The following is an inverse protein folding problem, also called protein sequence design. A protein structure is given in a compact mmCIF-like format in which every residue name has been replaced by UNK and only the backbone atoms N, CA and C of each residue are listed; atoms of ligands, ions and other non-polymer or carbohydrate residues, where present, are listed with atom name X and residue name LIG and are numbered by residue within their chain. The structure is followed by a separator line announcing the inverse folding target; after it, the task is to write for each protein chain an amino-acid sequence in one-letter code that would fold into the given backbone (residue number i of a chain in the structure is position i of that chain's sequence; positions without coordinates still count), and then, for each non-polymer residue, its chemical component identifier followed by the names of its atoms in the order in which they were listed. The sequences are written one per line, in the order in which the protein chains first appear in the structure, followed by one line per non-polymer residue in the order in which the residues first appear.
data_IF_764200058203
#
_entry.id   IF_764200058203
#
_cell.length_a   1.000
_cell.length_b   1.000
_cell.length_c   1.000
_cell.angle_alpha   90.00
_cell.angle_beta   90.00
_cell.angle_gamma   90.00
#
_symmetry.space_group_name_H-M   'P 1'
#
loop_
_entity.id
_entity.type
_entity.pdbx_description
1 polymer ?
#
# COMPACT_ATOMS: atom_id res chain seq x y z
N UNK A 1 -15.90 -34.97 22.51
CA UNK A 1 -15.17 -34.09 21.74
C UNK A 1 -15.41 -33.88 20.69
N UNK A 2 -15.92 -33.24 20.03
CA UNK A 2 -15.89 -32.65 19.00
C UNK A 2 -14.60 -32.34 18.14
N UNK A 3 -14.21 -32.96 17.73
CA UNK A 3 -13.07 -32.48 16.21
C UNK A 3 -13.38 -31.47 15.76
N UNK A 4 -13.01 -30.15 15.94
CA UNK A 4 -13.02 -29.23 14.80
C UNK A 4 -12.22 -29.69 13.43
N UNK A 5 -13.32 -29.88 12.57
CA UNK A 5 -12.32 -30.38 11.06
C UNK A 5 -11.80 -28.91 10.47
N UNK A 6 -10.83 -29.25 9.60
CA UNK A 6 -9.94 -28.04 8.99
C UNK A 6 -10.98 -26.78 7.91
N UNK A 7 -11.76 -26.94 7.80
CA UNK A 7 -12.58 -26.26 6.93
C UNK A 7 -12.84 -24.95 7.84
N UNK A 8 -13.22 -24.85 9.18
CA UNK A 8 -13.27 -23.86 10.16
C UNK A 8 -11.91 -22.25 9.91
N UNK A 9 -10.88 -23.05 9.16
CA UNK A 9 -9.70 -22.28 9.41
C UNK A 9 -10.16 -20.69 7.98
N UNK A 10 -11.45 -21.27 7.42
CA UNK A 10 -11.71 -20.37 6.09
C UNK A 10 -12.94 -19.67 6.23
N UNK A 11 -13.17 -19.41 7.42
CA UNK A 11 -14.93 -18.79 7.55
C UNK A 11 -14.86 -18.02 8.95
N UNK A 12 -13.44 -17.30 9.86
CA UNK A 12 -13.32 -16.88 10.72
C UNK A 12 -14.32 -15.27 10.07
N UNK A 13 -15.00 -14.59 10.54
CA UNK A 13 -15.93 -13.71 9.83
C UNK A 13 -15.19 -12.21 9.29
N UNK A 14 -14.83 -12.20 8.35
CA UNK A 14 -14.28 -11.15 7.28
C UNK A 14 -15.12 -9.82 8.03
N UNK A 15 -15.56 -9.85 9.25
CA UNK A 15 -16.91 -8.56 9.62
C UNK A 15 -16.64 -8.40 11.30
N UNK A 16 -15.64 -9.04 11.94
CA UNK A 16 -15.80 -9.02 13.31
C UNK A 16 -14.95 -7.54 13.32
N UNK A 17 -15.72 -7.02 15.07
CA UNK A 17 -15.76 -5.45 15.14
C UNK A 17 -14.12 -5.49 15.27
N UNK A 18 -13.34 -6.04 15.15
CA UNK A 18 -11.71 -6.09 14.91
C UNK A 18 -11.26 -6.03 13.57
N UNK A 19 -11.63 -5.89 12.81
CA UNK A 19 -11.71 -5.29 11.51
C UNK A 19 -12.03 -4.17 11.12
N UNK A 20 -12.25 -2.89 11.66
CA UNK A 20 -12.65 -1.55 11.31
C UNK A 20 -11.58 -1.25 10.84
N UNK A 21 -11.58 0.02 10.62
CA UNK A 21 -10.98 0.69 9.24
C UNK A 21 -8.84 0.74 10.41
N UNK A 22 -9.07 1.22 11.23
CA UNK A 22 -7.77 1.08 12.11
C UNK A 22 -7.26 -0.39 12.30
N UNK A 23 -7.47 -1.55 12.38
CA UNK A 23 -7.54 -2.51 12.98
C UNK A 23 -6.92 -3.51 11.50
N UNK A 24 -7.86 -2.84 10.46
CA UNK A 24 -7.47 -3.49 8.92
C UNK A 24 -5.71 -3.04 8.85
N UNK A 25 -5.46 -1.55 9.47
CA UNK A 25 -3.37 -1.44 9.55
C UNK A 25 -2.66 -2.26 10.20
N UNK A 26 -3.24 -3.02 11.73
CA UNK A 26 -2.55 -3.49 12.28
C UNK A 26 -1.96 -4.75 11.97
N UNK A 27 -3.19 -5.37 11.26
CA UNK A 27 -2.27 -7.02 11.19
C UNK A 27 -2.19 -7.50 9.71
N UNK A 28 -1.35 -6.46 9.09
CA UNK A 28 -1.01 -6.59 7.43
C UNK A 28 0.26 -6.96 7.62
N UNK A 29 1.10 -7.83 7.02
CA UNK A 29 1.91 -8.13 6.25
C UNK A 29 2.35 -7.38 4.81
N UNK A 30 3.66 -6.94 4.90
CA UNK A 30 4.75 -6.40 3.65
C UNK A 30 4.08 -7.30 2.66
N UNK A 31 3.94 -7.10 1.25
CA UNK A 31 3.40 -7.57 0.12
C UNK A 31 4.20 -7.45 -0.81
N UNK A 32 4.63 -5.88 -0.69
CA UNK A 32 5.11 -5.07 -1.86
C UNK A 32 6.08 -3.77 -0.74
N UNK A 33 7.26 -3.98 -1.37
CA UNK A 33 8.72 -2.65 -0.87
C UNK A 33 9.45 -2.63 -2.42
N UNK A 34 9.11 -1.18 -2.60
CA UNK A 34 9.74 -0.70 -3.96
C UNK A 34 10.20 0.46 -3.39
N UNK A 35 11.63 0.35 -4.36
CA UNK A 35 12.41 2.17 -4.27
C UNK A 35 11.35 3.23 -5.17
N UNK A 36 11.70 4.04 -4.50
CA UNK A 36 11.16 5.72 -5.07
C UNK A 36 12.10 5.96 -5.75
N UNK A 37 12.25 5.83 -7.52
CA UNK A 37 13.44 6.29 -7.91
C UNK A 37 13.34 7.72 -8.71
N UNK A 38 13.95 8.65 -8.17
CA UNK A 38 14.28 9.91 -8.67
C UNK A 38 14.98 10.34 -10.51
N UNK A 39 13.97 10.51 -11.37
CA UNK A 39 14.71 10.42 -12.63
C UNK A 39 15.36 11.84 -13.25
N UNK A 40 16.46 12.32 -13.97
CA UNK A 40 16.51 13.22 -14.76
C UNK A 40 15.52 13.53 -15.28
N UNK A 41 15.77 14.76 -15.71
CA UNK A 41 14.67 15.38 -16.99
C UNK A 41 15.00 14.55 -18.51
N UNK A 42 15.57 13.83 -19.01
CA UNK A 42 16.07 13.07 -20.00
C UNK A 42 15.33 11.27 -19.48
N UNK A 43 14.69 11.21 -18.32
CA UNK A 43 14.15 10.23 -17.53
C UNK A 43 15.19 8.77 -17.47
N UNK A 44 16.62 9.45 -17.25
CA UNK A 44 17.48 8.07 -16.26
C UNK A 44 17.27 8.85 -14.85
N UNK A 45 17.55 6.85 -14.37
CA UNK A 45 17.10 6.43 -13.27
C UNK A 45 18.88 7.05 -12.19
N UNK A 46 18.34 8.31 -11.51
CA UNK A 46 19.84 9.05 -10.50
C UNK A 46 19.71 8.29 -9.37
N UNK A 47 18.81 8.67 -8.32
CA UNK A 47 19.02 7.92 -7.04
C UNK A 47 17.64 7.26 -6.72
N UNK A 48 17.55 7.04 -5.58
CA UNK A 48 16.52 6.81 -4.67
C UNK A 48 16.28 7.52 -3.75
N UNK A 49 14.88 7.66 -3.77
CA UNK A 49 14.67 9.32 -2.57
C UNK A 49 13.90 8.38 -1.56
N UNK A 50 13.69 7.33 -1.60
CA UNK A 50 12.75 6.85 -0.46
C UNK A 50 11.85 5.10 -0.88
N UNK A 51 11.18 4.49 -0.39
CA UNK A 51 10.55 3.43 -0.89
C UNK A 51 8.87 3.55 -0.13
N UNK A 52 8.12 3.19 -1.63
CA UNK A 52 6.81 2.84 -1.07
C UNK A 52 6.66 1.32 -1.03
N UNK A 53 5.68 0.94 0.55
CA UNK A 53 5.32 -0.41 1.34
C UNK A 53 3.70 -0.40 0.86
N UNK A 54 3.59 -1.95 0.84
CA UNK A 54 2.53 -1.96 0.37
C UNK A 54 2.05 -3.14 1.50
N UNK A 55 0.84 -2.59 2.43
CA UNK A 55 0.46 -3.56 3.00
C UNK A 55 -0.87 -4.45 3.13
N UNK A 56 -0.91 -5.82 3.08
CA UNK A 56 -1.79 -6.45 2.88
C UNK A 56 -2.46 -7.50 4.28
N UNK A 57 -3.46 -7.47 4.81
CA UNK A 57 -4.23 -8.14 5.42
C UNK A 57 -4.80 -9.15 5.23
N UNK A 58 -4.75 -10.39 5.34
CA UNK A 58 -5.69 -11.96 4.53
C UNK A 58 -6.29 -11.81 5.91
N UNK A 59 -6.73 -11.64 6.74
CA UNK A 59 -7.57 -12.17 7.78
C UNK A 59 -8.49 -10.56 7.81
N UNK A 60 -8.26 -9.85 7.89
CA UNK A 60 -9.11 -8.17 7.60
C UNK A 60 -9.27 -8.61 5.87
N UNK A 61 -8.90 -9.32 4.88
CA UNK A 61 -8.82 -8.97 3.87
C UNK A 61 -8.99 -7.21 3.07
N UNK A 62 -7.96 -6.80 4.05
CA UNK A 62 -7.84 -5.35 3.58
C UNK A 62 -6.27 -4.91 2.94
N UNK A 63 -6.15 -4.08 2.40
CA UNK A 63 -4.89 -3.47 2.09
C UNK A 63 -4.85 -2.03 1.76
N UNK A 64 -3.24 -1.44 2.40
CA UNK A 64 -3.04 0.16 2.23
C UNK A 64 -1.34 0.07 2.01
N UNK A 65 -0.93 1.62 1.37
CA UNK A 65 0.28 1.79 1.11
C UNK A 65 0.81 3.27 2.04
N UNK A 66 2.26 2.73 1.93
CA UNK A 66 2.74 3.95 2.58
C UNK A 66 4.38 4.16 2.00
N UNK A 67 4.66 5.60 1.43
CA UNK A 67 5.34 6.18 1.50
C UNK A 67 6.46 6.59 2.39
N UNK A 68 7.38 6.55 2.45
CA UNK A 68 8.72 7.00 3.49
C UNK A 68 9.72 6.99 3.06
N UNK A 69 10.02 8.50 2.53
CA UNK A 69 10.93 9.03 2.55
C UNK A 69 12.45 8.68 2.97
N UNK A 70 13.77 9.38 2.46
CA UNK A 70 15.01 8.65 2.85
C UNK A 70 15.29 9.70 4.12
N UNK A 71 16.15 9.80 5.14
CA UNK A 71 16.54 10.62 6.30
C UNK A 71 16.73 12.10 5.31
N UNK A 72 17.55 12.59 3.92
CA UNK A 72 18.14 13.37 3.58
C UNK A 72 17.30 14.18 2.96
N UNK A 73 16.09 13.76 2.56
CA UNK A 73 14.77 14.47 2.34
C UNK A 73 13.45 14.68 3.47
N UNK A 74 13.96 14.63 4.71
CA UNK A 74 12.70 14.98 5.50
C UNK A 74 12.91 15.92 6.44
N UNK A 75 14.08 16.86 5.93
CA UNK A 75 13.66 18.16 6.37
C UNK A 75 12.99 19.47 6.03
N UNK A 76 12.65 19.12 4.94
CA UNK A 76 11.04 19.94 4.16
C UNK A 76 10.52 19.16 3.80
N UNK A 77 8.95 19.95 3.54
CA UNK A 77 8.02 19.29 3.64
C UNK A 77 7.66 19.31 2.16
N UNK A 78 7.19 18.06 1.33
CA UNK A 78 7.19 17.74 -0.05
C UNK A 78 6.06 17.43 -0.40
N UNK A 79 5.36 17.99 -1.68
CA UNK A 79 4.17 16.69 -2.23
C UNK A 79 4.62 15.81 -2.61
N UNK A 80 3.70 14.58 -1.74
CA UNK A 80 3.59 13.31 -1.81
C UNK A 80 2.45 12.67 -2.08
N UNK A 81 2.73 11.74 -2.69
CA UNK A 81 1.52 11.41 -3.47
C UNK A 81 1.62 9.74 -3.06
N UNK A 82 0.03 8.99 -2.61
CA UNK A 82 0.10 7.81 -3.36
C UNK A 82 -1.22 6.95 -4.10
N UNK A 83 -1.27 6.51 -5.31
CA UNK A 83 -2.45 5.81 -5.45
C UNK A 83 -1.89 4.57 -5.69
N UNK A 84 -3.64 3.59 -5.65
CA UNK A 84 -3.45 2.26 -5.43
C UNK A 84 -4.86 1.82 -6.38
N UNK A 85 -4.78 1.45 -7.62
CA UNK A 85 -5.55 0.90 -8.53
C UNK A 85 -6.26 -0.74 -8.18
N UNK A 86 -6.93 -1.42 -7.77
CA UNK A 86 -7.38 -2.57 -6.93
C UNK A 86 -7.76 -3.64 -8.33
N UNK A 87 -7.37 -4.34 -8.39
CA UNK A 87 -7.94 -5.93 -9.19
C UNK A 87 -8.18 -6.84 -8.51
N UNK A 88 -9.62 -7.11 -7.85
CA UNK A 88 -9.83 -7.76 -7.24
C UNK A 88 -11.14 -9.09 -9.22
N UNK A 89 -10.10 -10.00 -8.69
CA UNK A 89 -10.92 -11.26 -9.18
C UNK A 89 -11.71 -11.77 -8.84
N UNK A 90 -11.55 -12.05 -7.64
CA UNK A 90 -13.39 -12.86 -6.97
C UNK A 90 -14.53 -11.50 -7.34
N UNK A 91 -14.58 -10.50 -6.93
CA UNK A 91 -15.10 -9.27 -6.25
C UNK A 91 -15.72 -9.04 -7.50
N UNK A 92 -14.53 -8.68 -8.54
CA UNK A 92 -14.84 -8.54 -9.85
C UNK A 92 -15.04 -6.33 -10.15
N UNK A 93 -14.36 -6.19 -8.62
CA UNK A 93 -14.60 -4.34 -8.88
C UNK A 93 -12.91 -4.07 -8.59
N UNK A 94 -13.19 -2.88 -9.23
CA UNK A 94 -12.15 -2.12 -9.81
C UNK A 94 -12.49 -0.86 -8.99
N UNK A 95 -11.32 -0.73 -7.83
CA UNK A 95 -11.72 0.23 -7.00
C UNK A 95 -10.84 1.40 -7.03
N UNK A 96 -10.12 2.54 -6.25
CA UNK A 96 -9.16 2.79 -5.99
C UNK A 96 -8.68 3.88 -4.75
N UNK A 97 -7.70 3.98 -4.29
CA UNK A 97 -7.67 4.75 -3.18
C UNK A 97 -6.32 5.75 -3.64
N UNK A 98 -6.63 7.18 -3.52
CA UNK A 98 -5.37 8.24 -3.02
C UNK A 98 -5.46 8.80 -1.68
N UNK A 99 -3.92 9.08 -1.48
CA UNK A 99 -3.56 10.25 -0.70
C UNK A 99 -2.89 11.35 -1.41
N UNK A 100 -2.64 12.10 -0.99
CA UNK A 100 -1.97 13.66 -1.34
C UNK A 100 -1.91 14.70 0.09
N UNK A 101 -0.74 14.71 0.20
CA UNK A 101 -0.14 15.85 1.10
C UNK A 101 1.13 16.11 1.10
N UNK A 102 1.55 17.52 1.82
CA UNK A 102 2.58 18.05 1.40
C UNK A 102 2.89 17.50 2.85
N UNK A 103 4.00 16.81 3.07
CA UNK A 103 4.71 16.28 4.08
C UNK A 103 6.09 16.02 4.30
N UNK A 104 6.94 16.20 5.27
CA UNK A 104 8.24 16.18 5.60
C UNK A 104 8.65 14.49 5.42
N UNK A 105 7.64 14.06 5.84
CA UNK A 105 8.26 12.27 5.98
C UNK A 105 8.14 11.38 5.65
N UNK A 106 6.62 10.41 5.98
CA UNK A 106 5.73 9.47 5.48
C UNK A 106 4.01 9.96 5.07
N UNK A 107 3.60 9.04 4.22
CA UNK A 107 2.34 9.53 3.50
C UNK A 107 1.65 8.23 3.77
N UNK A 108 0.78 7.90 4.23
CA UNK A 108 0.06 6.45 4.18
C UNK A 108 -1.73 6.79 3.86
N UNK A 109 -2.04 6.12 2.79
CA UNK A 109 -3.47 5.41 2.62
C UNK A 109 -3.84 5.57 3.46
N UNK A 110 -5.79 4.56 3.92
CA UNK A 110 -6.90 4.55 4.38
C UNK A 110 -6.28 2.97 4.16
N UNK A 111 -6.82 2.06 5.13
CA UNK A 111 -6.68 0.49 5.16
C UNK A 111 -8.37 0.44 4.18
N UNK A 112 -7.85 -0.15 2.85
CA UNK A 112 -9.29 -0.38 1.95
C UNK A 112 -10.07 -1.91 2.12
N UNK A 113 -11.15 -2.52 1.85
CA UNK A 113 -11.28 -4.22 1.53
C UNK A 113 -10.92 -4.43 0.71
N UNK A 114 -10.19 -5.49 -0.04
CA UNK A 114 -9.66 -5.98 -1.45
C UNK A 114 -10.00 -7.24 -1.29
N UNK A 115 -10.30 -7.93 -0.66
CA UNK A 115 -10.56 -9.88 -0.31
C UNK A 115 -9.35 -10.14 0.02
N UNK A 116 -9.36 -11.51 -0.30
CA UNK A 116 -8.11 -12.52 0.18
C UNK A 116 -6.87 -12.38 -1.00
N UNK A 117 -8.02 -12.56 -2.34
CA UNK A 117 -6.79 -12.58 -3.52
C UNK A 117 -7.19 -11.52 -4.53
N UNK A 118 -5.52 -10.98 -5.56
CA UNK A 118 -6.04 -10.31 -6.16
C UNK A 118 -4.55 -9.50 -6.74
N UNK A 119 -4.52 -8.23 -7.28
CA UNK A 119 -3.57 -7.71 -7.94
C UNK A 119 -3.90 -6.09 -7.58
N UNK A 120 -2.53 -5.37 -7.04
CA UNK A 120 -2.78 -3.71 -7.51
C UNK A 120 -1.93 -3.07 -7.93
N UNK A 121 -1.98 -2.29 -8.65
CA UNK A 121 -0.81 -1.08 -9.45
C UNK A 121 -1.08 -0.05 -8.19
N UNK A 122 0.31 -0.04 -7.62
CA UNK A 122 0.77 1.27 -7.04
C UNK A 122 1.36 1.75 -7.23
N UNK A 123 0.72 3.22 -7.40
CA UNK A 123 1.58 4.63 -7.80
C UNK A 123 1.84 5.42 -6.69
N UNK A 124 3.47 5.48 -6.63
CA UNK A 124 3.85 6.85 -5.62
C UNK A 124 4.71 7.72 -5.81
N UNK A 125 4.84 8.88 -5.12
CA UNK A 125 5.46 9.79 -5.61
C UNK A 125 5.62 10.86 -4.81
N UNK A 126 6.78 11.60 -4.78
CA UNK A 126 7.12 12.84 -4.44
C UNK A 126 8.27 13.66 -4.54
N UNK A 127 8.02 15.22 -4.76
CA UNK A 127 8.48 16.19 -5.55
C UNK A 127 9.87 16.49 -4.30
N UNK A 128 11.20 16.32 -5.24
CA UNK A 128 12.21 16.87 -4.73
C UNK A 128 13.00 17.49 -5.80
N UNK A 129 14.33 17.01 -5.59
CA UNK A 129 15.29 17.73 -7.07
C UNK A 129 15.07 16.71 -8.22
N UNK A 130 14.43 15.83 -8.02
CA UNK A 130 13.74 15.17 -9.17
C UNK A 130 12.53 14.65 -8.74
N UNK A 131 11.75 14.04 -9.84
CA UNK A 131 10.27 13.61 -9.76
C UNK A 131 11.11 11.95 -9.57
N UNK A 132 10.66 11.90 -8.56
CA UNK A 132 10.66 10.30 -7.67
C UNK A 132 9.17 9.56 -7.92
N UNK A 133 9.57 8.71 -8.66
CA UNK A 133 8.02 7.78 -8.90
C UNK A 133 8.43 6.11 -8.37
N UNK A 134 7.27 5.48 -8.63
CA UNK A 134 7.43 4.23 -8.44
C UNK A 134 5.79 3.95 -8.87
N UNK A 135 5.82 2.93 -9.86
CA UNK A 135 4.95 2.74 -10.44
C UNK A 135 4.65 1.07 -10.61
N UNK A 136 4.15 -0.21 -9.70
CA UNK A 136 4.30 -1.70 -9.88
C UNK A 136 3.22 -2.12 -9.43
N UNK A 137 3.00 -2.90 -9.90
CA UNK A 137 2.47 -4.06 -9.63
C UNK A 137 2.02 -4.57 -8.47
N UNK A 138 1.65 -5.24 -7.55
CA UNK A 138 1.39 -6.11 -6.61
C UNK A 138 0.60 -7.32 -6.39
N UNK A 139 1.22 -8.44 -6.25
CA UNK A 139 -0.05 -9.56 -6.01
C UNK A 139 -0.16 -10.25 -4.36
N UNK A 140 -0.96 -10.51 -3.89
CA UNK A 140 -1.64 -10.64 -2.93
C UNK A 140 -2.66 -11.48 -2.45
#
# INVERSE_FOLDING_TARGET
MATATAAEAAAAPRSSAACTNAAGKYHGNVVGSHALVGYDSQGRPMEEGGTVKVWHSAACGTLWARVVKRAKYKDVARDTGISIDFYNTDLQRDDYLSSYAMTQGALETRAVPVGAHGSAQVGAAFLGDYEYTADQTVTF
#
